data_IF_110179208195
#
_entry.id   IF_110179208195
#
_cell.length_a   1.000
_cell.length_b   1.000
_cell.length_c   1.000
_cell.angle_alpha   90.00
_cell.angle_beta   90.00
_cell.angle_gamma   90.00
#
_symmetry.space_group_name_H-M   'P 1'
#
loop_
_entity.id
_entity.type
_entity.pdbx_description
1 polymer ?
#
# COMPACT_ATOMS: atom_id res chain seq x y z
N UNK A 1 34.28 1.84 16.73
CA UNK A 1 33.31 2.51 17.87
C UNK A 1 33.73 4.17 17.35
N UNK A 2 33.34 4.60 16.07
CA UNK A 2 33.58 5.79 15.24
C UNK A 2 35.20 6.28 15.47
N UNK A 3 35.47 7.43 14.56
CA UNK A 3 34.49 8.53 14.35
C UNK A 3 33.37 8.32 13.04
N UNK A 4 32.63 8.84 13.24
CA UNK A 4 31.29 8.75 12.61
C UNK A 4 31.11 10.57 12.04
N UNK A 5 30.44 10.48 10.82
CA UNK A 5 29.83 11.49 9.86
C UNK A 5 28.85 11.18 9.71
N UNK A 6 27.96 12.51 9.83
CA UNK A 6 26.50 12.33 9.42
C UNK A 6 26.43 12.42 7.43
N UNK A 7 25.61 11.50 7.39
CA UNK A 7 24.92 11.00 6.23
C UNK A 7 24.13 12.38 5.65
N UNK A 8 24.70 13.01 4.38
CA UNK A 8 23.57 14.28 4.15
C UNK A 8 22.96 13.93 3.37
N UNK A 9 22.47 12.75 3.13
CA UNK A 9 21.37 12.20 2.27
C UNK A 9 20.33 11.36 3.49
N UNK A 10 20.52 11.72 4.68
CA UNK A 10 19.51 11.56 5.43
C UNK A 10 17.83 12.08 5.07
N UNK A 11 16.41 10.66 5.68
CA UNK A 11 16.65 9.87 5.78
C UNK A 11 17.16 8.70 5.36
N UNK A 12 17.41 7.46 5.23
CA UNK A 12 17.78 6.59 4.13
C UNK A 12 16.65 5.55 3.89
N UNK A 13 15.63 5.56 4.73
CA UNK A 13 14.24 5.12 4.98
C UNK A 13 13.40 5.88 5.26
N UNK A 14 12.31 5.99 4.23
CA UNK A 14 11.62 6.72 4.05
C UNK A 14 10.42 6.29 3.50
N UNK A 15 8.72 6.19 4.31
CA UNK A 15 7.41 5.94 3.68
C UNK A 15 6.45 6.53 4.55
N UNK A 16 6.31 7.50 4.41
CA UNK A 16 4.97 8.61 5.35
C UNK A 16 3.40 8.35 4.77
N UNK A 17 3.48 7.30 3.19
CA UNK A 17 2.09 7.42 2.75
C UNK A 17 1.97 5.79 1.80
N UNK A 18 0.94 5.67 1.29
CA UNK A 18 0.51 4.49 0.86
C UNK A 18 -0.64 3.70 1.72
N UNK A 19 -0.81 2.45 1.68
CA UNK A 19 -1.81 1.85 2.16
C UNK A 19 -1.26 1.15 3.33
N UNK A 20 -0.09 1.18 3.69
CA UNK A 20 0.74 0.42 5.02
C UNK A 20 2.45 1.75 5.25
N UNK A 21 1.92 2.51 6.17
CA UNK A 21 2.64 3.81 6.55
C UNK A 21 4.44 2.77 7.61
N UNK A 22 5.44 3.78 7.50
CA UNK A 22 6.36 3.98 8.81
C UNK A 22 7.48 2.57 8.44
N UNK A 23 8.51 2.85 7.57
CA UNK A 23 9.58 2.45 7.09
C UNK A 23 10.91 2.99 8.06
N UNK A 24 10.39 2.48 9.53
CA UNK A 24 11.38 3.10 10.43
C UNK A 24 12.25 2.35 11.37
N UNK A 25 12.02 1.75 12.51
CA UNK A 25 12.40 0.39 13.43
C UNK A 25 12.77 -0.58 12.49
N UNK A 26 14.12 -1.40 12.04
CA UNK A 26 13.91 -2.56 11.36
C UNK A 26 15.46 -3.03 11.28
N UNK A 27 15.24 -3.90 10.48
CA UNK A 27 16.96 -4.12 9.92
C UNK A 27 17.44 -4.42 8.65
N UNK A 28 18.77 -3.81 7.94
CA UNK A 28 19.37 -4.14 6.85
C UNK A 28 19.79 -5.41 6.76
N UNK A 29 19.59 -6.23 5.96
CA UNK A 29 20.88 -8.04 5.42
C UNK A 29 20.54 -8.15 4.00
N UNK A 30 21.49 -9.20 4.36
CA UNK A 30 22.39 -9.03 2.75
C UNK A 30 21.41 -11.02 2.40
N UNK A 31 20.78 -11.45 1.20
CA UNK A 31 20.12 -12.11 1.18
C UNK A 31 21.20 -13.61 0.54
N UNK A 32 20.85 -14.50 0.25
CA UNK A 32 21.80 -15.80 -0.26
C UNK A 32 22.93 -15.33 -1.80
N UNK A 33 21.83 -14.29 -2.21
CA UNK A 33 22.48 -13.70 -3.30
C UNK A 33 23.43 -12.74 -3.44
N UNK A 34 23.36 -11.93 -2.60
CA UNK A 34 24.42 -11.06 -2.05
C UNK A 34 23.41 -9.25 -1.80
N UNK A 35 22.28 -9.57 -2.61
CA UNK A 35 21.77 -8.23 -2.50
C UNK A 35 21.11 -7.94 -0.71
N UNK A 36 21.16 -6.38 -0.51
CA UNK A 36 20.63 -5.92 0.36
C UNK A 36 19.04 -5.90 0.49
N UNK A 37 18.27 -5.94 1.66
CA UNK A 37 16.92 -5.85 2.03
C UNK A 37 16.80 -5.59 3.67
N UNK A 38 15.89 -4.15 2.81
CA UNK A 38 15.50 -3.60 4.51
C UNK A 38 13.98 -3.87 5.13
N UNK A 39 14.24 -4.30 5.79
CA UNK A 39 13.14 -4.81 7.09
C UNK A 39 13.02 -3.86 7.89
N UNK A 40 11.59 -3.65 7.96
CA UNK A 40 10.83 -2.69 8.71
C UNK A 40 9.65 -2.74 9.45
N UNK A 41 9.32 -2.34 10.97
CA UNK A 41 8.31 -2.16 11.00
C UNK A 41 7.23 -1.09 10.64
N UNK A 42 5.84 -1.46 9.88
CA UNK A 42 5.17 -0.57 9.80
C UNK A 42 3.65 -0.85 10.78
N UNK A 43 3.37 0.80 10.87
CA UNK A 43 2.39 1.00 11.56
C UNK A 43 0.93 1.12 11.31
N UNK A 44 -0.06 0.20 11.99
CA UNK A 44 -1.07 0.42 11.76
C UNK A 44 -1.95 0.65 13.26
N UNK A 45 -1.23 -0.07 14.34
CA UNK A 45 -1.86 0.61 15.44
C UNK A 45 -3.56 1.18 15.41
N UNK A 46 -4.50 0.56 15.60
CA UNK A 46 -5.78 0.35 15.22
C UNK A 46 -6.24 -0.46 16.79
N UNK A 47 -6.39 -1.67 16.89
CA UNK A 47 -6.91 -2.55 17.98
C UNK A 47 -5.66 -2.03 19.31
N UNK A 48 -4.20 -1.85 19.18
CA UNK A 48 -3.18 -1.76 20.32
C UNK A 48 -2.20 -1.03 19.59
N UNK A 49 -1.49 0.14 20.06
CA UNK A 49 -0.55 1.23 19.74
C UNK A 49 0.34 0.17 18.82
N UNK A 50 0.85 -0.47 19.24
CA UNK A 50 2.49 -1.22 18.89
C UNK A 50 1.38 -2.41 17.56
N UNK A 51 0.17 -2.53 17.35
CA UNK A 51 -0.01 -3.52 16.45
C UNK A 51 0.34 -2.83 14.95
N UNK A 52 1.31 -4.03 13.99
CA UNK A 52 2.33 -3.51 13.31
C UNK A 52 2.16 -5.04 12.90
N UNK A 53 2.77 -4.28 11.07
CA UNK A 53 3.43 -5.46 10.09
C UNK A 53 4.94 -5.36 9.84
N UNK A 54 5.28 -6.14 8.75
CA UNK A 54 7.00 -6.68 8.12
C UNK A 54 6.55 -5.53 7.28
N UNK A 55 7.25 -4.93 6.99
CA UNK A 55 7.53 -4.09 5.19
C UNK A 55 9.27 -5.09 4.96
N UNK A 56 9.19 -5.00 3.61
CA UNK A 56 10.48 -5.57 3.26
C UNK A 56 10.41 -4.69 1.96
N UNK A 57 11.81 -3.84 1.77
CA UNK A 57 11.94 -3.36 0.86
C UNK A 57 13.48 -3.52 0.15
N UNK A 58 13.61 -3.41 -1.39
CA UNK A 58 15.04 -3.29 -2.14
C UNK A 58 15.71 -2.54 -1.23
N UNK A 59 17.15 -2.64 -1.02
CA UNK A 59 17.99 -1.56 -0.41
C UNK A 59 19.47 -2.26 -1.04
N UNK A 60 20.54 -1.24 -0.57
CA UNK A 60 21.81 -1.65 -1.22
C UNK A 60 22.65 -0.02 -0.99
N UNK A 61 23.70 0.13 -1.36
CA UNK A 61 24.43 1.17 -2.19
C UNK A 61 24.81 1.49 -3.44
N UNK A 62 24.79 3.29 -3.63
CA UNK A 62 25.03 3.01 -4.51
C UNK A 62 26.76 3.57 -4.86
N UNK A 63 27.47 3.67 -6.17
CA UNK A 63 28.48 3.41 -6.34
C UNK A 63 30.11 4.53 -5.69
N UNK A 64 28.87 5.68 -4.85
CA UNK A 64 29.66 6.34 -4.17
C UNK A 64 29.99 6.28 -2.53
N UNK A 65 29.07 4.93 -2.22
CA UNK A 65 28.83 4.21 -0.91
C UNK A 65 27.56 5.10 -0.25
N UNK A 66 26.54 6.05 -0.47
CA UNK A 66 25.45 6.21 -0.42
C UNK A 66 24.18 5.27 0.06
N UNK A 67 23.90 4.82 0.61
CA UNK A 67 22.75 4.08 1.25
C UNK A 67 21.67 3.84 0.58
N UNK A 68 20.85 3.34 -0.05
CA UNK A 68 19.81 3.53 -0.31
C UNK A 68 18.29 2.38 0.29
N UNK A 69 17.25 2.68 0.45
CA UNK A 69 16.07 1.93 0.61
C UNK A 69 15.38 2.27 -0.09
N UNK A 70 14.50 1.34 -1.28
CA UNK A 70 13.23 1.98 -2.61
C UNK A 70 12.28 1.30 -1.44
N UNK A 71 11.70 2.49 -1.21
CA UNK A 71 9.87 2.14 -0.95
C UNK A 71 9.04 2.62 -1.82
N UNK A 72 9.59 3.18 -2.96
CA UNK A 72 8.63 3.76 -3.74
C UNK A 72 7.59 2.27 -4.41
N UNK A 73 5.92 2.81 -4.45
CA UNK A 73 5.57 1.33 -4.81
C UNK A 73 5.26 0.61 -3.74
N UNK A 74 6.24 0.81 -2.80
CA UNK A 74 6.32 -0.72 -1.93
C UNK A 74 4.87 -1.37 -0.69
N UNK A 75 3.53 -0.66 -1.09
CA UNK A 75 2.52 -1.59 -0.91
C UNK A 75 2.07 -1.94 -2.59
N UNK A 76 2.48 -2.52 -3.61
CA UNK A 76 1.95 -2.48 -4.83
C UNK A 76 3.10 -3.69 -4.99
N UNK A 77 2.44 -4.80 -6.09
CA UNK A 77 3.21 -6.18 -6.34
C UNK A 77 4.86 -5.87 -6.67
N UNK A 78 5.42 -6.38 -5.73
CA UNK A 78 6.90 -6.52 -6.51
C UNK A 78 7.82 -7.88 -6.53
N UNK A 79 8.72 -8.52 -7.91
CA UNK A 79 9.35 -9.64 -7.57
C UNK A 79 10.01 -9.86 -6.69
N UNK A 80 9.59 -11.45 -6.36
CA UNK A 80 10.31 -11.68 -4.97
C UNK A 80 11.68 -11.84 -5.10
N UNK A 81 12.63 -12.11 -3.88
CA UNK A 81 14.16 -11.74 -4.26
C UNK A 81 14.98 -12.94 -5.36
N UNK A 82 14.41 -14.20 -5.08
CA UNK A 82 14.82 -15.07 -6.08
C UNK A 82 14.60 -14.57 -7.84
N UNK A 83 13.46 -14.03 -8.03
CA UNK A 83 13.54 -13.43 -9.35
C UNK A 83 14.36 -12.56 -10.12
N UNK A 84 14.70 -12.79 -11.21
CA UNK A 84 15.60 -12.10 -11.83
C UNK A 84 15.01 -10.60 -12.52
N UNK A 85 15.74 -9.50 -11.94
CA UNK A 85 15.52 -8.40 -12.11
C UNK A 85 16.69 -7.61 -13.06
N UNK A 86 16.16 -6.28 -14.00
CA UNK A 86 17.65 -5.74 -14.76
C UNK A 86 17.83 -5.15 -13.09
N UNK A 87 17.42 -4.82 -12.77
CA UNK A 87 18.34 -3.81 -11.23
C UNK A 87 17.00 -4.52 -9.78
N UNK A 88 18.13 -5.20 -8.69
CA UNK A 88 17.82 -5.28 -7.46
C UNK A 88 16.80 -3.93 -7.29
N UNK A 89 17.19 -2.90 -7.30
CA UNK A 89 16.52 -1.28 -6.56
C UNK A 89 15.31 -1.51 -6.95
N UNK A 90 14.90 -2.05 -9.08
CA UNK A 90 13.14 -1.47 -8.76
C UNK A 90 13.22 -2.80 -9.36
N UNK A 91 12.36 -3.71 -8.65
CA UNK A 91 11.66 -4.33 -8.84
C UNK A 91 10.17 -4.39 -8.75
N UNK A 92 9.62 -3.09 -9.04
CA UNK A 92 8.18 -3.02 -9.40
C UNK A 92 7.48 -3.47 -10.20
N UNK A 93 6.41 -4.51 -10.51
CA UNK A 93 6.08 -5.09 -11.82
C UNK A 93 5.52 -4.54 -12.89
N UNK A 94 5.25 -2.93 -11.81
CA UNK A 94 4.08 -2.29 -12.99
C UNK A 94 2.51 -2.76 -12.98
N UNK A 95 2.32 -3.62 -12.12
CA UNK A 95 0.68 -3.85 -12.11
C UNK A 95 0.08 -3.13 -11.24
N UNK A 96 -0.35 -2.40 -11.39
CA UNK A 96 -1.61 -1.32 -10.78
C UNK A 96 -2.82 -1.48 -10.16
N UNK A 97 -2.81 -0.41 -8.72
CA UNK A 97 -4.28 -0.80 -8.03
C UNK A 97 -5.23 -0.64 -9.24
N UNK A 98 -6.49 -1.42 -9.21
CA UNK A 98 -7.47 -1.43 -9.66
C UNK A 98 -8.74 -1.09 -8.76
N UNK A 99 -8.62 -1.16 -7.12
CA UNK A 99 -9.85 -1.17 -6.46
C UNK A 99 -9.86 -0.25 -6.10
N UNK A 100 -8.93 0.63 -5.85
CA UNK A 100 -8.98 2.20 -5.21
C UNK A 100 -10.56 3.02 -5.69
N UNK A 101 -11.27 3.25 -4.62
CA UNK A 101 -12.79 3.99 -4.58
C UNK A 101 -13.84 3.30 -5.43
N UNK A 102 -14.03 2.12 -6.26
CA UNK A 102 -15.09 1.31 -6.89
C UNK A 102 -16.21 1.07 -6.16
N UNK A 103 -17.21 1.05 -6.93
CA UNK A 103 -18.34 0.83 -6.50
C UNK A 103 -18.61 -0.84 -5.88
N UNK A 104 -18.58 -0.70 -4.51
CA UNK A 104 -18.65 -1.91 -3.87
C UNK A 104 -20.37 -2.15 -3.54
N UNK A 105 -21.09 -2.90 -3.50
CA UNK A 105 -22.36 -3.22 -3.12
C UNK A 105 -21.54 -4.95 -1.86
N UNK A 106 -22.79 -5.26 -0.90
CA UNK A 106 -23.45 -6.26 -0.02
C UNK A 106 -23.93 -6.44 0.53
N UNK A 107 -24.04 -7.74 0.88
CA UNK A 107 -25.70 -7.99 1.82
C UNK A 107 -25.34 -7.58 3.18
N UNK A 108 -24.05 -7.41 3.70
CA UNK A 108 -24.04 -7.52 5.22
C UNK A 108 -23.04 -5.98 5.47
N UNK A 109 -23.69 -5.01 6.85
CA UNK A 109 -23.04 -4.29 7.20
C UNK A 109 -23.12 -4.20 8.55
N UNK A 110 -22.27 -4.34 9.86
CA UNK A 110 -22.20 -4.38 11.50
C UNK A 110 -23.02 -2.71 11.68
N UNK A 111 -23.64 -3.19 12.26
CA UNK A 111 -23.91 -1.66 12.71
C UNK A 111 -24.27 -1.86 14.60
N UNK A 112 -24.41 -0.41 15.12
CA UNK A 112 -24.50 -0.55 16.10
C UNK A 112 -23.48 -1.20 17.61
N UNK A 113 -22.52 -2.02 17.20
CA UNK A 113 -21.00 -2.22 17.79
C UNK A 113 -19.97 -1.52 17.66
N UNK A 114 -19.37 -0.80 18.94
CA UNK A 114 -18.58 -0.48 19.23
C UNK A 114 -17.21 -1.50 19.15
N UNK A 115 -16.11 -1.01 18.51
CA UNK A 115 -14.91 -1.91 18.66
C UNK A 115 -14.01 -1.53 19.59
N UNK A 116 -13.97 -2.63 20.20
CA UNK A 116 -12.86 -2.70 21.96
C UNK A 116 -11.32 -2.83 21.13
N UNK A 117 -11.19 -1.34 21.64
CA UNK A 117 -9.35 -0.94 21.61
C UNK A 117 -9.08 -1.03 23.03
N UNK A 118 -7.79 -0.76 23.43
CA UNK A 118 -6.78 -0.72 24.37
C UNK A 118 -6.94 0.98 24.19
N UNK A 119 -7.38 1.64 25.13
CA UNK A 119 -7.65 2.85 25.23
C UNK A 119 -6.67 3.58 25.76
N UNK A 120 -5.65 4.49 25.34
CA UNK A 120 -4.43 5.04 25.85
C UNK A 120 -3.91 6.20 25.87
N UNK A 121 -5.41 7.27 25.24
CA UNK A 121 -4.69 7.92 24.24
C UNK A 121 -4.60 9.32 25.27
N UNK A 122 -5.13 9.12 26.28
CA UNK A 122 -4.44 10.06 27.67
C UNK A 122 -3.13 9.72 27.84
N UNK A 123 -2.43 9.11 27.71
CA UNK A 123 -0.72 8.71 27.48
C UNK A 123 -0.44 9.17 26.23
N UNK A 124 -0.85 9.74 25.37
CA UNK A 124 -0.43 10.12 24.15
C UNK A 124 0.31 9.49 23.01
N UNK A 125 -0.01 7.58 22.97
CA UNK A 125 0.46 6.89 22.76
C UNK A 125 -0.35 6.45 21.08
N UNK A 126 -1.73 6.39 21.57
CA UNK A 126 -2.77 6.36 20.46
C UNK A 126 -2.46 7.38 19.44
N UNK A 127 -2.84 6.74 17.97
CA UNK A 127 -2.82 8.24 17.04
C UNK A 127 -4.89 7.90 17.21
N UNK A 128 -5.18 8.92 16.67
CA UNK A 128 -6.74 9.49 17.02
C UNK A 128 -7.26 8.58 16.18
N UNK A 129 -8.48 7.63 16.73
CA UNK A 129 -8.93 6.69 16.15
C UNK A 129 -10.05 7.78 15.42
N UNK A 130 -10.27 7.09 13.94
CA UNK A 130 -11.44 7.47 13.10
C UNK A 130 -12.80 7.21 13.63
N UNK A 131 -13.69 8.17 13.47
CA UNK A 131 -15.22 7.23 14.06
C UNK A 131 -15.31 5.91 13.42
N UNK A 132 -15.32 4.99 14.26
CA UNK A 132 -15.92 4.11 14.05
C UNK A 132 -17.51 3.50 12.59
N UNK A 133 -16.54 3.88 11.18
CA UNK A 133 -17.87 3.47 10.64
C UNK A 133 -17.07 2.29 9.97
N UNK A 134 -17.91 1.37 9.74
CA UNK A 134 -17.53 -0.25 9.17
C UNK A 134 -18.59 -0.19 7.57
N UNK A 135 -19.06 0.66 6.87
CA UNK A 135 -19.20 0.62 5.95
C UNK A 135 -18.47 0.04 4.80
N UNK A 136 -19.23 -0.93 3.72
CA UNK A 136 -18.50 -1.63 2.81
C UNK A 136 -17.70 -0.40 1.59
N UNK A 137 -17.36 0.57 1.62
CA UNK A 137 -16.71 1.47 1.55
C UNK A 137 -15.63 1.98 1.89
N UNK A 138 -15.17 1.23 3.06
CA UNK A 138 -14.10 1.15 3.81
C UNK A 138 -13.15 -0.15 3.26
N UNK A 139 -13.83 -0.99 2.24
CA UNK A 139 -12.55 -2.14 1.36
C UNK A 139 -12.00 -1.41 0.59
N UNK A 140 -12.26 -0.60 0.06
CA UNK A 140 -11.13 -0.11 -0.82
C UNK A 140 -10.37 1.51 -0.92
N UNK A 141 -10.16 1.83 0.07
CA UNK A 141 -10.14 3.28 0.67
C UNK A 141 -8.73 3.66 0.30
N UNK A 142 -7.97 2.46 0.67
CA UNK A 142 -6.08 2.45 0.71
C UNK A 142 -5.81 2.75 2.16
N UNK A 143 -6.75 2.47 3.30
CA UNK A 143 -6.36 2.77 4.52
C UNK A 143 -6.48 1.24 5.21
N UNK A 144 -5.57 0.67 5.64
CA UNK A 144 -5.24 -0.02 6.00
C UNK A 144 -5.94 0.19 7.64
N UNK A 145 -6.06 1.10 8.10
CA UNK A 145 -6.76 1.67 9.84
C UNK A 145 -8.29 1.37 9.60
N UNK A 146 -9.27 1.56 8.49
CA UNK A 146 -10.13 1.16 8.30
C UNK A 146 -10.85 -0.15 7.92
N UNK A 147 -11.96 -0.14 8.24
CA UNK A 147 -12.53 -1.73 7.90
C UNK A 147 -13.77 -1.48 7.72
N UNK A 148 -14.51 -2.64 6.41
CA UNK A 148 -15.45 -3.34 6.69
C UNK A 148 -15.61 -4.09 7.50
N UNK A 149 -16.96 -4.27 8.22
CA UNK A 149 -17.78 -5.22 9.09
C UNK A 149 -18.73 -5.96 9.02
N UNK A 150 -18.87 -7.07 8.72
CA UNK A 150 -20.17 -7.83 8.84
C UNK A 150 -21.06 -8.24 9.85
N UNK A 151 -21.85 -8.42 9.64
CA UNK A 151 -23.29 -8.51 11.06
C UNK A 151 -22.61 -9.92 11.86
N UNK A 152 -22.12 -10.59 10.72
CA UNK A 152 -21.93 -12.66 11.37
C UNK A 152 -20.31 -12.87 10.32
N UNK A 153 -20.64 -14.31 10.35
CA UNK A 153 -19.35 -14.85 9.81
C UNK A 153 -20.13 -15.94 8.83
N UNK A 154 -20.93 -15.91 8.43
CA UNK A 154 -21.82 -16.79 7.79
C UNK A 154 -21.76 -17.22 6.25
N UNK A 155 -21.48 -17.92 5.04
CA UNK A 155 -21.17 -18.28 4.15
C UNK A 155 -22.34 -17.97 3.33
N UNK A 156 -23.52 -17.22 3.54
CA UNK A 156 -23.91 -16.11 3.14
C UNK A 156 -23.70 -14.48 2.91
N UNK A 157 -22.62 -14.39 3.55
CA UNK A 157 -22.15 -12.91 3.40
C UNK A 157 -21.19 -12.94 2.27
N UNK A 158 -21.85 -12.01 1.10
CA UNK A 158 -20.72 -11.72 0.10
C UNK A 158 -20.72 -9.89 -0.06
N UNK A 159 -19.66 -9.27 -0.77
CA UNK A 159 -19.73 -8.14 -1.64
C UNK A 159 -19.08 -8.15 -3.15
N UNK A 160 -19.31 -7.64 -3.97
CA UNK A 160 -19.11 -7.29 -4.82
C UNK A 160 -18.74 -6.05 -5.18
N UNK A 161 -17.50 -6.08 -6.32
CA UNK A 161 -17.28 -4.79 -6.51
C UNK A 161 -17.13 -4.69 -8.36
N UNK A 162 -17.83 -3.13 -8.55
CA UNK A 162 -17.34 -2.85 -10.41
C UNK A 162 -16.25 -2.17 -10.53
N UNK A 163 -15.59 -2.46 -11.47
CA UNK A 163 -14.61 -1.96 -11.22
C UNK A 163 -14.60 -0.31 -12.48
N UNK A 164 -15.80 -0.49 -13.32
CA UNK A 164 -16.24 0.64 -13.85
C UNK A 164 -16.17 -0.14 -15.62
N UNK A 165 -15.01 -0.78 -15.66
CA UNK A 165 -15.06 -1.24 -16.98
C UNK A 165 -14.32 -2.37 -17.25
N UNK A 166 -13.76 -3.36 -18.25
CA UNK A 166 -13.24 -4.58 -18.39
C UNK A 166 -11.45 -4.00 -17.94
N UNK A 167 -10.82 -4.68 -17.03
CA UNK A 167 -9.69 -4.70 -16.70
C UNK A 167 -9.04 -6.01 -16.65
N UNK A 168 -7.85 -5.96 -17.25
CA UNK A 168 -6.86 -6.70 -16.80
C UNK A 168 -6.31 -7.30 -15.00
N UNK A 169 -6.98 -8.26 -14.48
CA UNK A 169 -6.61 -8.88 -13.07
C UNK A 169 -5.88 -9.79 -13.18
N UNK A 170 -4.71 -9.11 -12.79
CA UNK A 170 -3.23 -10.38 -12.45
C UNK A 170 -3.48 -10.58 -10.92
N UNK A 171 -3.72 -9.81 -9.83
CA UNK A 171 -3.44 -10.39 -8.52
C UNK A 171 -4.78 -9.80 -7.80
N UNK A 172 -4.48 -10.57 -6.51
CA UNK A 172 -6.33 -9.82 -5.66
C UNK A 172 -4.80 -10.12 -4.32
N UNK A 173 -5.33 -9.00 -3.17
CA UNK A 173 -5.01 -8.67 -1.64
C UNK A 173 -6.13 -8.45 -0.90
N UNK A 174 -6.66 -9.78 0.13
CA UNK A 174 -7.74 -9.64 0.81
C UNK A 174 -6.25 -9.43 2.73
N UNK A 175 -6.79 -8.41 3.08
CA UNK A 175 -6.52 -7.99 4.11
C UNK A 175 -7.95 -8.13 5.14
N UNK A 176 -7.37 -9.27 5.69
CA UNK A 176 -8.35 -9.67 6.86
C UNK A 176 -8.45 -8.56 8.24
N UNK A 177 -8.70 -8.80 9.31
CA UNK A 177 -8.65 -7.90 10.55
C UNK A 177 -9.45 -8.22 11.57
N UNK A 178 -8.74 -8.22 13.01
CA UNK A 178 -9.04 -8.51 14.11
C UNK A 178 -10.50 -7.80 14.80
N UNK A 179 -11.43 -7.82 14.49
CA UNK A 179 -12.76 -7.19 15.34
C UNK A 179 -13.35 -7.33 15.77
N UNK A 180 -12.98 -6.99 17.70
CA UNK A 180 -13.33 -7.54 19.09
C UNK A 180 -13.08 -8.81 18.81
N UNK A 181 -12.37 -9.67 17.81
CA UNK A 181 -11.56 -11.22 18.40
C UNK A 181 -11.78 -11.51 19.91
N UNK A 182 -11.94 -12.69 20.18
CA UNK A 182 -11.47 -13.36 21.58
C UNK A 182 -10.65 -14.58 21.09
N UNK A 183 -10.03 -14.70 20.12
CA UNK A 183 -8.84 -15.47 19.70
C UNK A 183 -7.88 -14.76 19.93
N UNK A 184 -7.23 -15.88 20.97
CA UNK A 184 -5.51 -15.16 21.10
C UNK A 184 -4.70 -16.03 20.99
N UNK A 185 -3.26 -15.76 20.86
CA UNK A 185 -2.16 -16.49 19.91
C UNK A 185 -2.24 -16.77 18.55
N UNK A 186 -1.61 -18.04 18.34
CA UNK A 186 -1.77 -18.64 16.92
C UNK A 186 -2.73 -19.75 17.46
N UNK A 187 -3.58 -20.26 17.81
CA UNK A 187 -4.43 -21.93 17.18
C UNK A 187 -3.64 -22.30 15.62
N UNK A 188 -3.63 -23.96 15.96
CA UNK A 188 -2.81 -24.26 14.75
C UNK A 188 -4.22 -24.28 13.56
N UNK A 189 -5.55 -24.21 14.33
CA UNK A 189 -6.78 -24.33 13.31
C UNK A 189 -7.51 -23.08 12.68
N UNK A 190 -6.98 -22.24 12.55
CA UNK A 190 -7.24 -20.44 12.46
C UNK A 190 -6.88 -21.13 10.73
N UNK A 191 -8.08 -20.22 9.74
CA UNK A 191 -8.44 -20.79 8.61
C UNK A 191 -9.42 -19.27 8.06
N UNK A 192 -9.06 -19.12 6.67
CA UNK A 192 -10.25 -18.32 6.16
C UNK A 192 -10.42 -18.59 5.10
N UNK A 193 -11.22 -19.16 4.77
CA UNK A 193 -12.23 -19.66 3.52
C UNK A 193 -13.02 -18.75 2.66
N UNK A 194 -13.08 -18.83 1.49
CA UNK A 194 -13.62 -18.11 0.54
C UNK A 194 -13.79 -18.38 -1.06
N UNK A 195 -14.63 -17.47 -1.95
CA UNK A 195 -14.41 -18.33 -2.98
C UNK A 195 -14.69 -16.57 -3.65
N UNK A 196 -13.69 -16.16 -4.91
CA UNK A 196 -13.72 -15.23 -5.99
C UNK A 196 -14.19 -15.41 -6.83
N UNK A 197 -15.47 -14.79 -7.55
CA UNK A 197 -15.68 -14.99 -8.77
C UNK A 197 -15.60 -13.69 -9.74
N UNK A 198 -15.44 -13.76 -11.04
CA UNK A 198 -15.37 -12.55 -11.71
C UNK A 198 -16.50 -12.58 -13.21
N UNK A 199 -16.62 -11.55 -13.37
CA UNK A 199 -17.38 -10.98 -14.36
C UNK A 199 -16.95 -10.64 -15.62
N UNK A 200 -17.10 -10.84 -16.62
CA UNK A 200 -17.49 -9.33 -17.57
C UNK A 200 -18.83 -8.49 -17.60
N UNK A 201 -19.89 -9.26 -17.21
CA UNK A 201 -21.26 -8.66 -18.11
C UNK A 201 -22.24 -8.23 -16.32
N UNK A 202 -21.86 -8.85 -15.64
CA UNK A 202 -22.23 -9.25 -13.99
C UNK A 202 -23.48 -10.14 -14.51
N UNK A 203 -23.84 -11.33 -15.33
CA UNK A 203 -24.82 -11.90 -15.03
C UNK A 203 -23.91 -13.74 -15.45
N UNK A 204 -22.82 -13.53 -15.73
CA UNK A 204 -22.01 -15.02 -16.06
C UNK A 204 -20.97 -14.88 -15.19
N UNK A 205 -20.65 -15.89 -14.23
CA UNK A 205 -19.39 -15.63 -13.35
C UNK A 205 -18.45 -16.80 -13.29
N UNK A 206 -17.69 -16.56 -13.87
CA UNK A 206 -16.69 -17.48 -13.78
C UNK A 206 -15.40 -17.35 -12.02
N UNK A 207 -15.13 -18.70 -11.42
CA UNK A 207 -14.49 -18.52 -10.35
C UNK A 207 -13.27 -18.15 -10.65
N UNK A 208 -12.90 -17.44 -10.18
CA UNK A 208 -10.94 -16.86 -10.44
C UNK A 208 -10.29 -17.96 -9.05
N UNK A 209 -10.86 -17.47 -8.55
CA UNK A 209 -10.03 -18.16 -6.85
C UNK A 209 -11.11 -18.88 -6.02
N UNK A 210 -10.49 -20.18 -5.66
CA UNK A 210 -11.02 -21.18 -4.56
C UNK A 210 -10.44 -21.51 -3.41
N UNK A 211 -10.67 -20.84 -2.22
CA UNK A 211 -10.25 -21.20 -1.38
C UNK A 211 -11.20 -21.56 0.01
N UNK A 212 -12.37 -22.66 -1.04
CA UNK A 212 -13.50 -23.19 0.28
C UNK A 212 -12.62 -24.18 1.02
N UNK A 213 -11.87 -25.01 0.68
CA UNK A 213 -11.65 -25.87 0.99
C UNK A 213 -9.86 -25.59 2.30
N UNK A 214 -9.55 -23.91 2.44
CA UNK A 214 -8.80 -23.69 2.43
C UNK A 214 -8.18 -24.04 4.42
N UNK A 215 -7.19 -24.89 4.96
CA UNK A 215 -7.06 -25.34 6.07
C UNK A 215 -5.77 -24.50 6.73
N UNK A 216 -5.39 -23.25 6.01
CA UNK A 216 -4.46 -22.50 6.28
C UNK A 216 -4.31 -21.24 6.83
N UNK A 217 -3.96 -20.56 8.12
CA UNK A 217 -3.92 -19.46 8.10
C UNK A 217 -3.92 -18.40 7.50
N UNK A 218 -4.89 -17.47 7.18
CA UNK A 218 -4.00 -16.48 5.58
C UNK A 218 -4.46 -15.16 5.79
N UNK A 219 -4.32 -14.64 7.16
CA UNK A 219 -5.30 -12.99 7.69
C UNK A 219 -4.61 -12.10 6.61
N UNK A 220 -3.50 -12.17 5.45
CA UNK A 220 -3.54 -11.39 4.36
C UNK A 220 -2.85 -12.21 3.55
N UNK A 221 -3.64 -12.60 2.63
CA UNK A 221 -4.01 -13.30 1.51
C UNK A 221 -3.69 -12.46 0.49
N UNK A 222 -2.30 -12.56 -0.30
CA UNK A 222 -1.99 -12.10 -1.71
C UNK A 222 -2.05 -13.42 -2.37
N UNK A 223 -2.62 -13.20 -3.17
CA UNK A 223 -3.07 -13.97 -4.75
C UNK A 223 -2.86 -13.89 -6.05
N UNK A 224 -1.78 -14.27 -6.64
CA UNK A 224 -1.16 -13.70 -7.77
C UNK A 224 -1.84 -15.22 -8.91
N UNK A 225 -2.67 -14.51 -9.89
CA UNK A 225 -3.29 -15.58 -10.73
C UNK A 225 -2.94 -15.57 -11.54
N UNK A 226 -2.76 -17.52 -11.73
CA UNK A 226 -2.06 -18.32 -12.75
C UNK A 226 -1.83 -17.59 -14.27
N UNK A 227 -3.32 -16.67 -14.36
CA UNK A 227 -3.61 -16.51 -15.42
C UNK A 227 -4.11 -15.18 -15.07
N UNK A 228 -3.91 -13.65 -16.53
CA UNK A 228 -5.10 -12.89 -15.89
C UNK A 228 -5.85 -13.28 -16.34
N UNK A 229 -7.04 -12.45 -15.85
CA UNK A 229 -8.51 -12.47 -15.92
C UNK A 229 -9.08 -11.61 -17.13
N UNK A 230 -10.01 -11.31 -17.50
CA UNK A 230 -10.61 -9.79 -17.78
C UNK A 230 -11.64 -10.11 -17.68
N UNK A 231 -12.01 -8.75 -16.43
CA UNK A 231 -13.40 -8.80 -15.81
C UNK A 231 -13.73 -7.40 -15.36
N UNK A 232 -14.75 -7.08 -15.62
CA UNK A 232 -15.64 -5.66 -15.05
C UNK A 232 -15.99 -5.80 -13.55
N UNK A 233 -16.45 -7.31 -13.57
CA UNK A 233 -16.96 -7.36 -11.77
C UNK A 233 -16.53 -8.36 -10.95
N UNK A 234 -15.71 -8.54 -9.99
CA UNK A 234 -15.64 -9.18 -8.66
C UNK A 234 -16.61 -9.46 -7.31
N UNK A 235 -16.74 -10.39 -7.47
CA UNK A 235 -17.94 -10.83 -6.05
C UNK A 235 -16.59 -11.98 -5.16
N UNK A 236 -16.24 -11.52 -4.10
CA UNK A 236 -16.14 -12.35 -3.00
C UNK A 236 -17.47 -12.98 -2.22
N UNK A 237 -17.06 -14.06 -2.07
CA UNK A 237 -18.31 -14.84 -0.95
C UNK A 237 -17.14 -15.74 -0.03
N UNK A 238 -17.83 -15.70 1.39
CA UNK A 238 -17.64 -15.91 2.70
C UNK A 238 -17.49 -17.25 2.67
N UNK A 239 -16.90 -18.35 3.13
CA UNK A 239 -17.26 -19.42 3.39
C UNK A 239 -17.39 -19.95 4.81
N UNK A 240 -16.21 -19.66 5.30
CA UNK A 240 -15.69 -19.80 7.07
C UNK A 240 -14.55 -18.22 7.58
N UNK A 241 -14.79 -18.08 8.53
CA UNK A 241 -13.80 -17.18 9.16
C UNK A 241 -13.45 -17.52 10.75
N UNK A 242 -12.77 -17.27 11.46
CA UNK A 242 -12.53 -17.68 12.61
C UNK A 242 -13.08 -16.62 13.85
N UNK A 243 -13.39 -15.74 13.28
CA UNK A 243 -13.95 -14.69 14.37
C UNK A 243 -15.19 -14.61 14.06
N UNK A 244 -16.24 -14.18 15.25
CA UNK A 244 -17.57 -13.71 15.15
C UNK A 244 -18.21 -12.77 13.92
N UNK A 245 -17.26 -11.64 13.69
CA UNK A 245 -17.84 -10.97 12.71
C UNK A 245 -16.25 -10.95 11.60
N UNK A 246 -17.20 -11.74 10.45
CA UNK A 246 -15.66 -10.77 9.50
C UNK A 246 -15.56 -9.50 9.18
N UNK A 247 -14.21 -9.55 8.89
CA UNK A 247 -13.95 -7.88 8.84
C UNK A 247 -12.68 -7.68 8.39
N UNK A 248 -12.39 -6.98 7.55
CA UNK A 248 -11.63 -7.03 6.21
C UNK A 248 -11.58 -5.56 6.08
N UNK A 249 -10.17 -5.33 6.28
CA UNK A 249 -9.38 -3.75 6.28
C UNK A 249 -9.12 -3.41 4.55
N UNK A 250 -8.86 -4.27 3.73
CA UNK A 250 -9.06 -3.89 2.20
C UNK A 250 -9.20 -5.08 1.19
N UNK A 251 -9.99 -4.87 0.67
CA UNK A 251 -9.88 -5.68 -0.83
C UNK A 251 -8.74 -5.08 -1.57
N UNK A 252 -7.73 -5.22 -2.47
CA UNK A 252 -7.18 -4.75 -3.41
C UNK A 252 -6.70 -5.65 -4.25
N UNK A 253 -7.35 -5.22 -6.09
CA UNK A 253 -7.08 -5.69 -6.98
C UNK A 253 -6.13 -5.28 -7.89
N UNK A 254 -5.11 -5.85 -8.66
CA UNK A 254 -3.84 -5.48 -8.97
C UNK A 254 -4.16 -6.17 -10.55
N UNK A 255 -3.65 -5.04 -11.48
CA UNK A 255 -3.69 -5.32 -12.77
C UNK A 255 -2.88 -4.11 -14.03
N UNK A 256 -3.84 -4.34 -15.01
CA UNK A 256 -3.81 -3.40 -15.71
C UNK A 256 -5.50 -2.90 -16.43
N UNK A 257 -5.51 -1.87 -16.21
CA UNK A 257 -6.53 -1.35 -16.75
C UNK A 257 -7.29 -1.04 -17.72
N UNK A 258 -6.18 -1.24 -18.83
CA UNK A 258 -6.58 -1.22 -20.27
C UNK A 258 -7.00 -0.25 -20.71
N UNK A 259 -6.23 1.32 -20.27
CA UNK A 259 -6.20 2.84 -20.56
C UNK A 259 -5.38 3.15 -20.77
N UNK A 260 -5.07 4.47 -21.09
CA UNK A 260 -3.85 5.42 -20.90
C UNK A 260 -3.70 5.51 -19.51
N UNK A 261 -2.27 5.54 -19.66
CA UNK A 261 -1.24 6.21 -18.88
C UNK A 261 -1.14 7.48 -18.79
N UNK A 262 -1.05 8.28 -17.42
CA UNK A 262 -1.07 9.30 -16.98
C UNK A 262 -0.03 10.14 -18.41
N UNK A 263 0.11 11.79 -18.86
CA UNK A 263 0.72 12.65 -18.89
C UNK A 263 1.76 12.98 -17.85
N UNK A 264 3.13 12.98 -18.12
CA UNK A 264 4.18 13.66 -17.43
C UNK A 264 3.24 14.82 -16.92
N UNK A 265 3.88 15.04 -15.22
CA UNK A 265 3.39 16.32 -14.31
C UNK A 265 4.41 17.39 -15.15
N UNK A 266 3.11 18.75 -15.33
CA UNK A 266 3.80 19.97 -15.75
C UNK A 266 4.11 20.62 -14.65
N UNK A 267 4.40 21.99 -14.82
CA UNK A 267 4.58 23.09 -13.89
C UNK A 267 4.74 22.84 -12.66
N UNK A 268 6.26 22.15 -12.39
CA UNK A 268 6.46 21.53 -11.27
C UNK A 268 6.99 23.01 -10.56
N UNK A 269 6.77 22.60 -9.17
CA UNK A 269 7.56 23.86 -8.14
C UNK A 269 7.93 23.41 -6.93
N UNK A 270 9.07 23.42 -5.93
CA UNK A 270 9.45 23.11 -4.78
C UNK A 270 10.03 24.61 -4.25
N UNK A 271 9.58 24.90 -3.03
CA UNK A 271 10.05 26.31 -2.23
C UNK A 271 10.37 25.81 -0.63
N UNK A 272 11.46 26.13 -0.38
CA UNK A 272 12.59 25.28 0.67
C UNK A 272 11.02 26.67 1.93
N UNK A 273 11.16 25.98 3.06
CA UNK A 273 10.68 27.26 3.75
C UNK A 273 11.81 27.51 4.73
N UNK A 274 11.20 28.98 5.41
CA UNK A 274 12.36 29.42 7.02
C UNK A 274 12.64 28.64 7.72
N UNK A 275 12.05 27.72 7.60
CA UNK A 275 12.83 26.03 8.35
C UNK A 275 12.92 25.50 7.19
N UNK A 276 14.22 25.38 7.01
CA UNK A 276 15.06 24.82 5.75
C UNK A 276 14.64 23.28 5.80
N UNK A 277 14.33 22.37 6.80
CA UNK A 277 14.10 20.93 6.91
C UNK A 277 12.70 20.48 6.16
N UNK A 278 12.10 22.07 5.82
CA UNK A 278 10.88 21.77 5.38
C UNK A 278 10.77 22.18 4.07
N UNK A 279 10.21 21.81 3.09
CA UNK A 279 9.51 22.53 1.55
C UNK A 279 7.99 22.48 1.36
N UNK A 280 7.39 23.20 0.46
CA UNK A 280 6.07 23.37 0.15
C UNK A 280 6.30 22.97 -1.53
N UNK A 281 5.84 21.54 -2.19
CA UNK A 281 5.98 21.29 -3.68
C UNK A 281 4.89 20.81 -4.32
N UNK A 282 4.53 21.54 -5.45
CA UNK A 282 3.18 21.57 -6.20
C UNK A 282 3.46 21.09 -7.54
N UNK A 283 2.27 21.08 -8.43
CA UNK A 283 2.38 20.54 -9.86
C UNK A 283 1.26 20.99 -10.30
N UNK A 284 1.07 20.98 -11.64
CA UNK A 284 -0.60 21.22 -12.10
C UNK A 284 -1.29 19.49 -12.43
N UNK A 285 -2.09 19.64 -11.75
CA UNK A 285 -2.88 17.95 -11.59
C UNK A 285 -3.16 17.73 -13.08
N UNK A 286 -2.79 16.17 -12.99
CA UNK A 286 -2.57 15.87 -14.44
C UNK A 286 -4.39 15.24 -14.70
N UNK A 287 -4.68 15.02 -15.98
CA UNK A 287 -6.07 14.52 -15.74
C UNK A 287 -5.94 13.09 -16.42
N UNK A 288 -6.97 12.64 -15.10
CA UNK A 288 -6.83 10.77 -15.46
C UNK A 288 -5.83 10.48 -14.63
N UNK A 289 -5.05 11.26 -13.52
CA UNK A 289 -4.22 9.97 -12.55
C UNK A 289 -4.72 9.76 -11.48
N UNK A 290 -4.34 8.78 -10.60
CA UNK A 290 -4.76 8.60 -9.52
C UNK A 290 -3.92 9.10 -8.12
N UNK A 291 -2.72 9.65 -8.67
CA UNK A 291 -1.84 9.86 -7.78
C UNK A 291 -0.58 10.22 -8.40
N UNK A 292 0.42 10.88 -7.85
CA UNK A 292 1.84 11.00 -8.08
C UNK A 292 2.77 10.46 -6.40
N UNK A 293 3.86 10.21 -7.27
CA UNK A 293 5.07 9.59 -6.48
C UNK A 293 6.17 11.00 -6.81
N UNK A 294 6.18 11.50 -5.90
CA UNK A 294 7.88 12.88 -5.59
C UNK A 294 8.75 11.73 -5.08
N UNK A 295 9.92 12.17 -6.17
CA UNK A 295 10.84 11.83 -5.40
C UNK A 295 12.24 12.91 -5.10
N UNK A 296 13.14 12.70 -4.36
CA UNK A 296 13.94 13.38 -4.43
C UNK A 296 15.66 12.82 -3.60
N UNK A 297 16.61 13.67 -4.02
CA UNK A 297 17.83 13.25 -3.52
C UNK A 297 18.88 14.43 -3.34
N UNK A 298 20.15 13.85 -3.32
CA UNK A 298 21.43 15.17 -3.36
C UNK A 298 21.96 15.00 -4.59
N UNK A 299 21.46 14.16 -5.62
CA UNK A 299 22.22 14.40 -6.50
C UNK A 299 21.12 14.12 -7.93
N UNK A 300 21.52 14.59 -8.92
CA UNK A 300 20.12 14.47 -9.90
C UNK A 300 19.91 13.13 -10.42
N UNK A 301 20.97 12.35 -10.56
CA UNK A 301 21.05 10.86 -10.47
C UNK A 301 20.93 9.45 -9.16
N UNK A 302 20.63 10.31 -8.36
CA UNK A 302 20.13 9.45 -7.07
C UNK A 302 19.07 9.91 -6.71
N UNK A 303 17.64 10.24 -6.82
CA UNK A 303 16.82 10.61 -6.31
C UNK A 303 16.12 8.97 -5.38
N UNK A 304 16.74 8.56 -4.22
CA UNK A 304 17.26 7.51 -3.50
C UNK A 304 15.55 7.68 -2.45
N UNK A 305 14.85 8.77 -2.20
CA UNK A 305 13.62 9.31 -1.36
C UNK A 305 12.16 9.23 -2.23
N UNK A 306 11.33 8.80 -1.71
CA UNK A 306 9.81 8.91 -2.55
C UNK A 306 8.70 9.01 -1.25
N UNK A 307 7.83 9.92 -1.81
CA UNK A 307 6.69 9.69 -1.57
C UNK A 307 5.00 9.44 -2.79
N UNK A 308 4.51 8.61 -2.36
CA UNK A 308 3.27 8.64 -3.04
C UNK A 308 2.25 9.35 -2.68
N UNK A 309 1.66 9.79 -3.26
CA UNK A 309 0.50 11.18 -3.13
C UNK A 309 -0.63 10.72 -3.93
N UNK A 310 -1.98 10.16 -2.72
CA UNK A 310 -3.59 10.20 -3.66
C UNK A 310 -3.93 11.47 -3.40
N UNK A 311 -4.89 11.65 -5.16
CA UNK A 311 -6.28 12.88 -4.81
C UNK A 311 -5.51 14.06 -4.67
N UNK A 312 -4.28 14.58 -4.44
CA UNK A 312 -3.26 15.72 -3.97
C UNK A 312 -2.35 15.79 -5.36
N UNK A 313 -1.93 17.10 -5.63
CA UNK A 313 -1.04 18.14 -6.44
C UNK A 313 -0.10 18.77 -6.03
N UNK A 314 0.22 18.44 -4.45
CA UNK A 314 1.16 19.39 -3.55
C UNK A 314 1.32 18.31 -2.11
N UNK A 315 2.29 18.76 -1.81
CA UNK A 315 2.84 17.93 -0.53
C UNK A 315 3.89 18.68 0.17
N UNK A 316 3.69 18.81 1.47
CA UNK A 316 4.58 19.30 2.49
C UNK A 316 5.48 18.29 2.94
N UNK A 317 6.84 18.46 1.73
CA UNK A 317 7.90 17.72 2.24
C UNK A 317 8.67 18.02 3.90
N UNK A 318 9.48 17.26 4.80
CA UNK A 318 9.31 17.44 5.90
C UNK A 318 10.34 16.54 6.04
N UNK A 319 11.46 16.47 5.32
CA UNK A 319 12.17 15.27 5.27
C UNK A 319 13.65 15.65 4.94
N UNK A 320 14.47 17.32 4.95
CA UNK A 320 15.58 17.54 4.59
C UNK A 320 16.37 17.91 5.17
N UNK A 321 17.90 17.85 5.24
CA UNK A 321 18.34 18.83 6.02
C UNK A 321 18.76 20.10 5.79
N UNK A 322 19.21 20.51 6.67
CA UNK A 322 19.42 22.03 6.58
C UNK A 322 20.87 22.31 5.77
N UNK A 323 21.60 23.17 4.93
CA UNK A 323 22.19 23.52 4.15
C UNK A 323 22.71 22.30 3.09
N UNK A 324 21.72 21.75 2.81
CA UNK A 324 21.46 21.06 1.99
C UNK A 324 20.70 20.74 0.90
N UNK A 325 21.52 20.65 -0.51
CA UNK A 325 21.34 21.10 -1.70
C UNK A 325 19.74 19.84 -2.21
N UNK A 326 18.79 19.49 -2.73
CA UNK A 326 18.24 18.95 -3.30
C UNK A 326 17.64 18.76 -4.84
N UNK A 327 17.58 17.45 -5.40
CA UNK A 327 17.02 17.48 -6.59
C UNK A 327 15.83 16.83 -6.34
N UNK A 328 14.79 17.10 -7.25
CA UNK A 328 13.18 17.03 -7.02
C UNK A 328 12.75 16.25 -8.53
N UNK A 329 11.76 15.35 -8.16
CA UNK A 329 11.48 14.77 -9.74
C UNK A 329 9.80 14.24 -9.16
N UNK A 330 8.75 14.25 -9.74
CA UNK A 330 7.38 13.94 -9.70
C UNK A 330 7.12 12.92 -10.97
N UNK A 331 6.10 11.65 -11.00
CA UNK A 331 5.31 11.16 -11.84
C UNK A 331 4.15 11.06 -11.81
N UNK A 332 3.33 10.79 -12.55
CA UNK A 332 1.66 10.92 -12.25
C UNK A 332 1.64 9.05 -12.42
N UNK A 333 0.71 8.21 -11.67
CA UNK A 333 0.10 7.26 -11.99
C UNK A 333 -1.30 6.85 -11.97
N UNK A 334 -1.51 6.03 -12.60
CA UNK A 334 -3.32 5.45 -12.39
C UNK A 334 -3.09 3.85 -12.72
N UNK A 335 -4.45 3.94 -12.78
CA UNK A 335 -4.88 2.02 -13.20
C UNK A 335 -4.15 1.52 -14.67
N UNK A 336 -3.44 2.00 -15.18
CA UNK A 336 -2.77 1.92 -16.39
C UNK A 336 -1.17 1.87 -16.63
N UNK A 337 -0.32 2.52 -15.33
CA UNK A 337 0.83 2.73 -15.06
C UNK A 337 1.15 4.47 -14.73
N UNK A 338 2.43 4.40 -15.04
CA UNK A 338 3.31 5.38 -14.28
C UNK A 338 3.43 6.15 -15.91
N UNK A 339 3.41 7.53 -15.37
CA UNK A 339 4.15 8.41 -16.59
C UNK A 339 5.50 8.33 -16.81
N UNK A 340 5.55 9.30 -18.05
CA UNK A 340 7.36 9.51 -17.62
C UNK A 340 7.43 11.24 -16.44
N UNK A 341 8.54 11.19 -15.75
CA UNK A 341 8.56 11.87 -14.16
C UNK A 341 8.73 12.97 -15.27
N UNK A 342 8.51 14.18 -14.53
CA UNK A 342 8.53 15.36 -14.61
C UNK A 342 9.83 16.06 -15.32
N UNK A 343 10.65 16.58 -15.37
CA UNK A 343 11.56 17.93 -15.08
C UNK A 343 12.23 17.61 -14.03
N UNK A 344 13.94 17.26 -13.63
CA UNK A 344 14.46 17.85 -12.47
C UNK A 344 14.20 19.24 -12.30
N UNK A 345 13.54 19.56 -11.03
CA UNK A 345 14.06 20.57 -10.25
C UNK A 345 14.96 20.47 -9.19
N UNK A 346 15.46 22.13 -8.71
CA UNK A 346 16.64 21.94 -7.75
C UNK A 346 16.30 22.79 -6.70
N UNK A 347 16.05 22.75 -5.56
CA UNK A 347 15.72 22.90 -4.31
C UNK A 347 17.06 23.30 -3.56
N UNK A 348 16.77 24.45 -3.57
CA UNK A 348 18.63 25.15 -3.01
C UNK A 348 18.23 25.44 -1.40
#
# INVERSE_FOLDING_TARGET
MGPFEYAPYNPISYKPSGFLKGSGHGSTVKDNRGNYWHYSTMAISVNYKFERRIGMYPAGFEDNGQMYVNTAYGDYPHYLPDTDTESHKYRFTGWMLLSKDKKVTTNSVLKGVKRKVVDEHDKGYMLEQEAANYDISMINDENIRTLWVAEGNGSDIWFEMDLGRTMTINALQLNFQDFNAEIFGRPDDLRQQFVIKTSEDGKEWDIAVDFSDNHEDRPHAYIELKNPVQARYIKYQNIDFPNQYLALGEFRVFGNGNGKKPASPGAFKAQRQPDERNADVSWKAVKGAMGYTLYWGISPDKLNNNVMIYDKNEYALRALNVNQKYYLQVEAFNENGISKKSQIIELQ
#
